data_IF_781149244172
#
_entry.id   IF_781149244172
#
_cell.length_a   1.000
_cell.length_b   1.000
_cell.length_c   1.000
_cell.angle_alpha   90.00
_cell.angle_beta   90.00
_cell.angle_gamma   90.00
#
_symmetry.space_group_name_H-M   'P 1'
#
loop_
_entity.id
_entity.type
_entity.pdbx_description
1 polymer ?
#
# COMPACT_ATOMS: atom_id res chain seq x y z
N UNK A 1 4.26 -6.25 4.63
CA UNK A 1 5.50 -7.15 5.77
C UNK A 1 6.68 -6.45 5.46
N UNK A 2 7.46 -6.44 6.38
CA UNK A 2 8.57 -5.99 6.05
C UNK A 2 9.64 -7.34 6.49
N UNK A 3 11.14 -7.49 6.10
CA UNK A 3 11.93 -8.24 6.17
C UNK A 3 13.06 -7.66 6.69
N UNK A 4 13.95 -7.61 7.28
CA UNK A 4 15.50 -7.51 7.44
C UNK A 4 17.00 -7.82 6.45
N UNK A 5 16.14 -8.97 5.68
CA UNK A 5 16.97 -9.24 4.52
C UNK A 5 16.24 -8.64 3.36
N UNK A 6 17.35 -8.32 2.91
CA UNK A 6 17.19 -8.04 1.03
C UNK A 6 16.83 -9.45 0.11
N UNK A 7 15.67 -9.54 -0.28
CA UNK A 7 15.55 -10.53 -1.23
C UNK A 7 16.29 -10.34 -2.49
N UNK A 8 17.22 -9.58 -3.04
CA UNK A 8 17.97 -9.32 -4.19
C UNK A 8 19.58 -10.41 -3.52
N UNK A 9 19.97 -10.29 -2.22
CA UNK A 9 20.75 -11.47 -1.77
C UNK A 9 20.53 -12.57 -1.98
N UNK A 10 19.35 -12.73 -1.97
CA UNK A 10 19.10 -14.22 -2.17
C UNK A 10 18.86 -14.54 -3.51
N UNK A 11 18.60 -13.63 -4.49
CA UNK A 11 18.40 -14.20 -6.30
C UNK A 11 19.56 -13.90 -7.10
N UNK A 12 20.56 -13.07 -6.08
CA UNK A 12 21.52 -12.46 -7.50
C UNK A 12 22.95 -12.57 -6.60
N UNK A 13 22.53 -12.92 -5.29
CA UNK A 13 24.22 -12.84 -4.68
C UNK A 13 24.46 -11.07 -4.34
N UNK A 14 24.83 -10.81 -3.12
CA UNK A 14 25.21 -9.50 -3.26
C UNK A 14 26.60 -9.43 -1.81
N UNK A 15 27.41 -8.12 -2.27
CA UNK A 15 28.52 -7.71 -1.28
C UNK A 15 28.57 -7.18 -0.18
N UNK A 16 26.63 -6.93 -0.18
CA UNK A 16 26.60 -6.22 1.17
C UNK A 16 26.65 -4.64 0.95
N UNK A 17 27.05 -3.75 0.21
CA UNK A 17 27.38 -2.87 -0.10
C UNK A 17 25.84 -1.80 -0.73
N UNK A 18 24.60 -1.56 0.15
CA UNK A 18 23.94 -1.54 -0.24
C UNK A 18 22.83 0.36 -0.61
N UNK A 19 24.28 0.97 -0.37
CA UNK A 19 24.39 2.33 -0.85
C UNK A 19 24.41 2.34 -2.34
N UNK A 20 25.52 2.07 -2.93
CA UNK A 20 26.04 1.58 -3.67
C UNK A 20 25.39 0.67 -4.86
N UNK A 21 24.08 -0.04 -4.58
CA UNK A 21 23.23 -1.45 -5.06
C UNK A 21 22.63 -0.11 -6.05
N UNK A 22 22.90 -1.10 -7.66
CA UNK A 22 21.78 -0.53 -8.84
C UNK A 22 21.18 -1.17 -8.55
N UNK A 23 20.30 -2.48 -8.06
CA UNK A 23 19.23 -3.65 -8.31
C UNK A 23 18.18 -2.93 -7.66
N UNK A 24 18.17 -2.15 -6.03
CA UNK A 24 17.79 -1.57 -5.26
C UNK A 24 16.57 -0.55 -6.11
N UNK A 25 16.62 0.33 -6.91
CA UNK A 25 16.18 0.98 -7.52
C UNK A 25 14.99 0.18 -8.54
N UNK A 26 15.36 -1.29 -9.01
CA UNK A 26 14.84 -1.99 -9.54
C UNK A 26 13.07 -2.05 -8.98
N UNK A 27 12.25 -2.09 -10.06
CA UNK A 27 10.72 -2.34 -9.77
C UNK A 27 10.65 -3.73 -9.30
N UNK A 28 10.82 -4.60 -8.21
CA UNK A 28 10.90 -5.93 -8.11
C UNK A 28 9.25 -6.24 -7.79
N UNK A 29 9.02 -7.64 -8.15
CA UNK A 29 7.91 -8.17 -7.63
C UNK A 29 8.13 -9.61 -7.02
N UNK A 30 7.16 -10.87 -6.10
CA UNK A 30 7.09 -11.92 -6.35
C UNK A 30 5.68 -12.11 -6.58
N UNK A 31 5.82 -13.07 -7.06
CA UNK A 31 4.42 -14.07 -7.72
C UNK A 31 4.30 -15.08 -6.51
N UNK A 32 3.22 -15.18 -6.03
CA UNK A 32 2.48 -16.39 -5.14
C UNK A 32 2.26 -17.73 -5.99
N UNK A 33 2.25 -18.70 -4.89
CA UNK A 33 1.80 -19.94 -5.90
C UNK A 33 0.46 -20.20 -6.31
N UNK A 34 -0.70 -18.99 -6.31
CA UNK A 34 -2.02 -18.72 -7.16
C UNK A 34 -1.75 -17.60 -8.05
N UNK A 35 -0.62 -17.32 -8.21
CA UNK A 35 -0.31 -16.13 -9.69
C UNK A 35 -0.55 -14.76 -9.17
N UNK A 36 -0.86 -14.47 -7.96
CA UNK A 36 -0.92 -12.91 -8.05
C UNK A 36 0.60 -12.23 -7.46
N UNK A 37 0.40 -10.95 -7.85
CA UNK A 37 2.01 -10.45 -8.26
C UNK A 37 2.20 -9.59 -7.13
N UNK A 38 2.93 -9.57 -6.54
CA UNK A 38 2.96 -8.55 -4.58
C UNK A 38 4.41 -7.61 -4.94
N UNK A 39 4.08 -6.31 -5.58
CA UNK A 39 5.69 -5.82 -4.82
C UNK A 39 6.35 -5.52 -4.05
N UNK A 40 7.29 -5.55 -4.49
CA UNK A 40 8.59 -5.17 -3.36
C UNK A 40 9.34 -3.76 -3.58
N UNK A 41 9.47 -3.62 -2.52
CA UNK A 41 10.96 -2.76 -2.31
C UNK A 41 11.85 -2.87 -1.51
N UNK A 42 13.11 -2.78 -1.93
CA UNK A 42 13.88 -2.82 -1.18
C UNK A 42 15.33 -1.33 -0.86
N UNK A 43 15.19 -1.60 0.67
CA UNK A 43 15.41 0.25 1.16
C UNK A 43 17.48 -0.27 0.93
N UNK A 44 17.96 1.21 1.46
CA UNK A 44 19.74 1.22 1.89
C UNK A 44 19.65 0.70 2.88
N UNK A 45 19.53 -0.21 3.83
CA UNK A 45 19.34 -0.70 4.69
C UNK A 45 19.28 -2.11 4.79
N UNK A 46 19.05 -2.86 3.27
CA UNK A 46 19.23 -4.27 2.87
C UNK A 46 17.72 -4.58 3.60
N UNK A 47 16.62 -4.28 3.83
CA UNK A 47 15.28 -4.28 4.33
C UNK A 47 14.36 -4.63 3.04
N UNK A 48 13.99 -5.84 2.73
CA UNK A 48 12.85 -5.82 1.72
C UNK A 48 10.95 -5.43 2.21
N UNK A 49 10.34 -5.17 2.07
CA UNK A 49 9.17 -4.90 2.00
C UNK A 49 8.18 -5.24 1.11
N UNK A 50 7.62 -6.24 1.11
CA UNK A 50 6.55 -6.29 0.85
C UNK A 50 5.28 -6.15 0.57
N UNK A 51 4.45 -5.52 -0.34
CA UNK A 51 3.33 -5.13 -0.37
C UNK A 51 1.97 -6.42 -0.93
N UNK A 52 1.06 -5.73 -0.68
CA UNK A 52 0.07 -6.86 -1.27
C UNK A 52 -0.31 -6.46 -2.47
N UNK A 53 -0.88 -7.83 -2.93
CA UNK A 53 -0.89 -7.62 -4.75
C UNK A 53 -2.17 -6.49 -5.08
N UNK A 54 -3.42 -6.06 -4.23
CA UNK A 54 -4.21 -5.43 -4.39
C UNK A 54 -4.05 -4.13 -3.45
N UNK A 55 -4.45 -3.30 -3.69
CA UNK A 55 -4.67 -1.92 -2.88
C UNK A 55 -5.72 -1.71 -2.17
N UNK A 56 -5.72 -1.40 -1.09
CA UNK A 56 -6.67 -0.70 0.26
C UNK A 56 -7.36 0.40 -0.04
N UNK A 57 -8.35 0.13 -0.41
CA UNK A 57 -9.48 1.20 -0.38
C UNK A 57 -10.18 1.57 0.53
N UNK A 58 -10.28 2.25 1.74
CA UNK A 58 -11.53 2.47 2.36
C UNK A 58 -12.18 3.48 2.58
N UNK A 59 -12.00 4.22 1.44
CA UNK A 59 -13.02 5.30 1.54
C UNK A 59 -14.09 5.34 1.37
N UNK A 60 -14.93 4.06 1.36
CA UNK A 60 -16.87 3.46 1.36
C UNK A 60 -16.47 3.49 3.03
N UNK A 61 -15.63 2.99 3.67
CA UNK A 61 -15.63 2.90 5.18
C UNK A 61 -15.32 4.30 5.92
N UNK A 62 -15.70 5.60 5.05
CA UNK A 62 -14.63 6.79 5.90
C UNK A 62 -16.34 7.21 6.77
N UNK A 63 -17.17 7.21 6.46
CA UNK A 63 -18.30 7.35 7.27
C UNK A 63 -18.27 6.51 9.04
N UNK A 64 -17.74 5.53 8.73
CA UNK A 64 -18.17 4.52 9.77
C UNK A 64 -16.40 4.73 10.72
N UNK A 65 -15.32 5.15 10.02
CA UNK A 65 -14.09 5.33 10.72
C UNK A 65 -14.38 7.29 11.33
N UNK A 66 -15.39 8.10 10.80
CA UNK A 66 -15.72 9.40 11.48
C UNK A 66 -16.29 8.61 12.72
N UNK A 67 -17.72 7.95 12.52
CA UNK A 67 -17.99 7.85 13.70
C UNK A 67 -17.15 7.19 14.82
N UNK A 68 -16.64 6.24 14.65
CA UNK A 68 -15.77 5.58 15.60
C UNK A 68 -14.47 6.41 16.13
N UNK A 69 -14.36 7.60 15.91
CA UNK A 69 -13.73 9.00 16.47
C UNK A 69 -12.00 9.18 15.64
N UNK A 70 -11.96 8.40 14.29
CA UNK A 70 -10.55 8.74 13.61
C UNK A 70 -10.41 10.03 13.31
N UNK A 71 -9.50 10.31 13.36
CA UNK A 71 -9.04 11.91 13.23
C UNK A 71 -8.27 12.34 12.13
N UNK A 72 -7.40 11.60 12.00
CA UNK A 72 -6.70 11.53 10.63
C UNK A 72 -6.57 10.09 9.87
N UNK A 73 -6.41 10.50 8.23
CA UNK A 73 -6.42 9.22 7.64
C UNK A 73 -5.26 9.38 6.57
N UNK A 74 -4.41 8.30 6.58
CA UNK A 74 -3.38 8.39 5.97
C UNK A 74 -3.34 7.40 4.34
N UNK A 75 -2.32 9.08 3.41
CA UNK A 75 -2.66 8.08 2.26
C UNK A 75 -1.12 7.46 1.26
N UNK A 76 -1.05 6.10 1.72
CA UNK A 76 0.33 5.43 1.46
C UNK A 76 0.49 5.88 -0.08
N UNK A 77 1.59 6.40 -0.66
CA UNK A 77 1.44 7.03 -2.01
C UNK A 77 3.08 5.73 -2.14
N UNK A 78 3.60 5.09 -1.72
CA UNK A 78 4.73 4.66 -1.94
C UNK A 78 4.86 3.54 -3.17
N UNK A 79 4.02 2.94 -3.31
CA UNK A 79 3.62 2.55 -5.08
C UNK A 79 3.43 3.39 -5.82
N UNK A 80 3.01 4.44 -5.96
CA UNK A 80 1.78 5.09 -6.90
C UNK A 80 2.46 6.40 -7.29
N UNK A 81 2.29 6.33 -8.64
CA UNK A 81 3.75 8.06 -9.09
C UNK A 81 2.97 9.24 -8.84
N UNK A 82 3.44 10.42 -8.69
CA UNK A 82 2.79 11.81 -8.50
C UNK A 82 1.53 12.16 -8.78
N UNK A 83 1.22 12.11 -9.42
CA UNK A 83 -0.37 12.29 -9.86
C UNK A 83 -1.42 11.68 -9.25
N UNK A 84 -0.99 9.94 -9.09
CA UNK A 84 -1.75 8.79 -8.34
C UNK A 84 -2.06 9.22 -7.13
N UNK A 85 -0.50 10.01 -6.73
CA UNK A 85 -0.88 10.39 -5.28
C UNK A 85 -1.82 11.71 -5.15
N UNK A 86 -1.83 12.37 -6.04
CA UNK A 86 -3.14 13.17 -6.03
C UNK A 86 -4.51 12.97 -5.82
N UNK A 87 -4.42 12.28 -7.22
CA UNK A 87 -5.66 11.48 -7.08
C UNK A 87 -6.76 10.45 -5.74
N UNK A 88 -5.27 10.25 -5.43
CA UNK A 88 -5.96 9.14 -4.65
C UNK A 88 -6.17 10.37 -2.95
N UNK A 89 -5.59 11.46 -2.58
CA UNK A 89 -5.62 12.41 -1.80
C UNK A 89 -6.82 12.73 -2.07
N UNK A 90 -7.16 13.17 -2.87
CA UNK A 90 -8.72 14.31 -3.41
C UNK A 90 -9.50 13.33 -3.64
N UNK A 91 -9.42 11.88 -4.05
CA UNK A 91 -10.63 10.46 -3.46
C UNK A 91 -10.93 10.77 -2.39
N UNK A 92 -10.13 10.61 -1.10
CA UNK A 92 -9.68 10.05 0.54
C UNK A 92 -10.32 11.84 0.89
N UNK A 93 -9.94 12.84 0.46
CA UNK A 93 -10.85 14.35 1.05
C UNK A 93 -12.64 14.56 0.56
N UNK A 94 -12.76 13.90 -0.91
CA UNK A 94 -14.17 13.90 -0.89
C UNK A 94 -14.96 12.91 -0.70
N UNK A 95 -14.76 11.86 0.16
CA UNK A 95 -15.48 10.83 0.57
C UNK A 95 -15.44 11.39 2.40
N UNK A 96 -14.51 12.05 3.16
CA UNK A 96 -14.53 12.73 3.77
C UNK A 96 -15.59 13.97 3.66
N UNK A 97 -15.27 14.60 2.69
CA UNK A 97 -16.76 16.10 2.56
C UNK A 97 -18.12 14.97 2.47
N UNK A 98 -18.16 14.13 1.93
CA UNK A 98 -19.42 13.46 2.10
C UNK A 98 -20.09 12.86 2.60
N UNK A 99 -18.94 12.68 3.56
CA UNK A 99 -19.33 11.66 5.27
C UNK A 99 -20.06 12.95 5.79
N UNK A 100 -19.08 14.27 6.21
CA UNK A 100 -19.62 15.45 6.86
C UNK A 100 -20.61 16.13 6.61
N UNK A 101 -21.21 15.54 4.77
CA UNK A 101 -22.18 15.97 4.46
C UNK A 101 -23.47 15.07 4.91
N UNK A 102 -23.01 14.06 5.45
CA UNK A 102 -24.43 13.16 5.55
C UNK A 102 -24.31 12.24 3.81
N UNK A 103 -23.95 12.55 2.72
CA UNK A 103 -23.68 11.83 1.44
C UNK A 103 -23.29 10.33 1.40
N UNK A 104 -23.72 9.51 0.60
CA UNK A 104 -22.99 8.33 0.71
C UNK A 104 -21.32 8.31 0.00
N UNK A 105 -20.54 7.81 0.32
CA UNK A 105 -19.27 7.88 -0.36
C UNK A 105 -19.35 7.08 -1.61
N UNK A 106 -18.26 7.31 -2.64
CA UNK A 106 -18.10 6.73 -3.80
C UNK A 106 -17.82 5.04 -3.38
N UNK A 107 -18.02 4.19 -4.43
CA UNK A 107 -18.10 2.77 -4.38
C UNK A 107 -16.28 2.74 -4.44
N UNK A 108 -16.11 1.38 -3.85
CA UNK A 108 -14.46 1.03 -3.82
C UNK A 108 -13.85 0.82 -5.22
N UNK A 109 -13.24 1.58 -5.26
CA UNK A 109 -11.81 1.14 -6.70
C UNK A 109 -11.58 -0.26 -6.96
N UNK A 110 -12.08 -0.39 -8.48
CA UNK A 110 -11.69 -1.76 -8.93
C UNK A 110 -10.66 -2.65 -8.77
N UNK A 111 -10.62 -3.35 -8.36
CA UNK A 111 -9.87 -4.56 -7.83
C UNK A 111 -8.73 -4.07 -6.34
N UNK A 112 -9.59 -2.82 -5.49
CA UNK A 112 -8.97 -2.90 -4.32
C UNK A 112 -9.93 -3.45 -3.54
N UNK A 113 -9.29 -3.69 -1.98
CA UNK A 113 -10.14 -4.57 -0.85
C UNK A 113 -9.77 -3.89 0.33
N UNK A 114 -10.98 -3.94 1.02
CA UNK A 114 -11.14 -3.24 2.70
C UNK A 114 -9.69 -3.55 3.33
N UNK A 115 -8.99 -4.97 2.59
CA UNK A 115 -7.69 -5.18 3.89
C UNK A 115 -8.48 -6.26 4.83
N UNK A 116 -8.05 -6.00 6.17
CA UNK A 116 -8.58 -6.82 6.81
C UNK A 116 -9.56 -6.02 8.02
N UNK A 117 -10.31 -5.29 7.42
CA UNK A 117 -10.83 -4.26 8.52
C UNK A 117 -11.88 -4.85 9.54
N UNK A 118 -12.73 -6.21 8.32
CA UNK A 118 -13.56 -6.67 8.55
C UNK A 118 -13.87 -8.34 8.93
N UNK A 119 -12.29 -8.18 8.94
CA UNK A 119 -11.85 -9.98 9.03
C UNK A 119 -11.20 -9.58 10.58
N UNK A 120 -11.01 -10.05 11.40
CA UNK A 120 -10.04 -10.53 12.35
C UNK A 120 -8.51 -10.92 12.12
N UNK A 121 -7.48 -10.35 12.61
CA UNK A 121 -6.28 -10.82 12.69
C UNK A 121 -6.12 -12.44 13.36
N UNK A 122 -6.55 -13.47 12.60
CA UNK A 122 -5.97 -15.01 12.84
C UNK A 122 -4.46 -15.49 13.24
#
# INVERSE_FOLDING_TARGET
>A
MTSEHCILQVANGCIHDCASCRLRARKLSLKNIDGKVMPVRTDIHGRSRLYDAYPIDLTPQVPQLLDAGVRRLMVDGTLLETDEVGRAVARVRRAVEAAQAGRKPAARLRGATSGCMFVGIS
#
